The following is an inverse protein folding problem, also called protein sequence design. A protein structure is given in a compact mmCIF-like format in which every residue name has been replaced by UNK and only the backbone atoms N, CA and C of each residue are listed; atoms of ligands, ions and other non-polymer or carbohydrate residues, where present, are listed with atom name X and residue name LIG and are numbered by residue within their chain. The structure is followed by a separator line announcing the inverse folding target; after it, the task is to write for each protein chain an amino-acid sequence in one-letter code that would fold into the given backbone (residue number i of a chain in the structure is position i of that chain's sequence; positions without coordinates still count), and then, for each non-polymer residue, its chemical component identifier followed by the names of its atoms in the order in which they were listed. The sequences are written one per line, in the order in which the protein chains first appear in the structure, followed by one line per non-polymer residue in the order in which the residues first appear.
data_IF_759094758702
#
_entry.id   IF_759094758702
#
_cell.length_a   1.000
_cell.length_b   1.000
_cell.length_c   1.000
_cell.angle_alpha   90.00
_cell.angle_beta   90.00
_cell.angle_gamma   90.00
#
_symmetry.space_group_name_H-M   'P 1'
#
loop_
_entity.id
_entity.type
_entity.pdbx_description
1 polymer ?
#
# COMPACT_ATOMS: atom_id res chain seq x y z
N UNK A 1 10.88 0.11 -2.51
CA UNK A 1 12.05 0.46 -3.48
C UNK A 1 11.83 0.36 -4.88
N UNK A 2 12.02 1.59 -5.81
CA UNK A 2 11.64 1.49 -6.95
C UNK A 2 12.98 2.29 -8.02
N UNK A 3 12.95 2.11 -9.01
CA UNK A 3 14.02 2.80 -9.86
C UNK A 3 13.91 2.64 -11.30
N UNK A 4 14.53 3.39 -11.72
CA UNK A 4 14.69 3.68 -13.36
C UNK A 4 15.97 3.64 -13.49
N UNK A 5 16.10 4.39 -14.81
CA UNK A 5 17.37 4.16 -15.86
C UNK A 5 18.75 5.05 -14.92
N UNK A 6 18.31 5.66 -14.08
CA UNK A 6 19.70 6.65 -13.01
C UNK A 6 19.21 6.55 -12.02
N UNK A 7 18.16 6.69 -11.63
CA UNK A 7 18.30 6.33 -9.75
C UNK A 7 17.31 5.81 -9.40
N UNK A 8 17.70 5.43 -8.10
CA UNK A 8 16.79 4.73 -7.33
C UNK A 8 16.24 5.46 -5.92
N UNK A 9 15.02 4.93 -5.79
CA UNK A 9 13.84 5.87 -4.65
C UNK A 9 13.92 4.95 -3.83
N UNK A 10 14.04 5.18 -2.57
CA UNK A 10 14.31 4.33 -1.28
C UNK A 10 13.55 4.88 0.25
N UNK A 11 12.39 4.48 0.60
CA UNK A 11 12.15 4.91 1.86
C UNK A 11 13.54 4.48 2.91
N UNK A 12 14.04 5.02 4.18
CA UNK A 12 15.08 4.89 4.68
C UNK A 12 15.34 6.15 5.67
N UNK A 13 16.08 5.92 6.79
CA UNK A 13 16.36 6.81 7.78
C UNK A 13 17.57 7.84 7.08
N UNK A 14 17.58 8.85 7.82
CA UNK A 14 18.54 9.73 7.57
C UNK A 14 19.98 10.47 8.62
N UNK A 15 20.54 11.13 8.54
CA UNK A 15 21.05 11.72 9.87
C UNK A 15 20.36 12.58 11.14
N UNK A 16 19.59 13.31 10.19
CA UNK A 16 18.56 14.18 10.63
C UNK A 16 17.35 13.67 11.17
N UNK A 17 16.91 12.15 10.64
CA UNK A 17 15.88 11.96 11.44
C UNK A 17 15.36 11.62 12.69
N UNK A 18 14.31 11.68 13.33
CA UNK A 18 14.32 11.10 14.84
C UNK A 18 14.53 10.08 15.04
N UNK A 19 15.47 9.30 15.83
CA UNK A 19 15.68 8.22 15.75
C UNK A 19 14.73 7.54 16.65
N UNK A 20 14.16 7.65 17.54
CA UNK A 20 13.40 7.24 18.75
C UNK A 20 11.94 6.79 18.12
N UNK A 21 11.47 7.10 16.92
CA UNK A 21 10.54 6.39 16.24
C UNK A 21 11.29 5.76 15.08
N UNK A 22 12.12 5.20 14.69
CA UNK A 22 12.37 5.00 13.12
C UNK A 22 11.29 5.76 11.52
N UNK A 23 11.80 6.69 12.01
CA UNK A 23 11.23 7.74 10.76
C UNK A 23 12.44 7.73 9.36
N UNK A 24 11.53 7.24 8.63
CA UNK A 24 11.77 6.67 7.20
C UNK A 24 11.55 8.40 6.68
N UNK A 25 12.52 8.36 5.31
CA UNK A 25 11.84 9.76 4.42
C UNK A 25 12.42 9.01 3.28
N UNK A 26 11.83 9.73 1.88
CA UNK A 26 12.12 9.25 0.82
C UNK A 26 13.75 9.66 0.27
N UNK A 27 14.62 8.56 0.13
CA UNK A 27 15.84 8.83 -0.18
C UNK A 27 15.98 8.83 -2.20
N UNK A 28 16.47 9.57 -2.83
CA UNK A 28 16.78 9.40 -4.31
C UNK A 28 18.25 9.82 -4.35
N UNK A 29 18.90 8.28 -5.17
CA UNK A 29 19.95 8.06 -5.41
C UNK A 29 20.69 8.02 -6.57
N UNK A 30 21.62 8.54 -7.01
CA UNK A 30 22.11 8.32 -8.55
C UNK A 30 22.58 7.51 -8.50
N UNK A 31 22.73 6.12 -9.06
CA UNK A 31 23.23 5.06 -9.61
C UNK A 31 24.04 4.77 -11.10
N UNK A 32 24.96 5.98 -11.81
CA UNK A 32 25.63 6.45 -12.74
C UNK A 32 26.73 5.44 -12.53
N UNK A 33 27.34 5.19 -11.32
CA UNK A 33 28.33 4.58 -10.85
C UNK A 33 27.55 2.94 -10.03
N UNK A 34 26.96 1.85 -10.50
CA UNK A 34 26.33 0.86 -9.41
C UNK A 34 26.90 0.45 -8.90
N UNK A 35 27.96 0.57 -8.31
CA UNK A 35 29.13 -0.16 -7.24
C UNK A 35 29.28 1.03 -5.80
N UNK A 36 28.79 2.58 -6.67
CA UNK A 36 28.47 3.55 -5.42
C UNK A 36 27.53 4.57 -5.79
N UNK A 37 26.07 4.47 -5.88
CA UNK A 37 24.93 5.15 -5.45
C UNK A 37 25.79 6.69 -4.31
N UNK A 38 24.94 7.14 -4.85
CA UNK A 38 25.55 8.95 -4.39
C UNK A 38 23.89 9.64 -4.03
N UNK A 39 23.60 9.61 -3.27
CA UNK A 39 22.73 10.51 -2.43
C UNK A 39 22.26 12.04 -3.02
N UNK A 40 21.24 12.09 -4.22
CA UNK A 40 20.99 13.21 -4.72
C UNK A 40 20.12 14.35 -4.19
N UNK A 41 18.69 13.80 -3.91
CA UNK A 41 17.71 14.22 -3.00
C UNK A 41 17.20 13.82 -1.94
N UNK A 42 16.28 14.58 -1.27
CA UNK A 42 15.58 13.80 0.06
C UNK A 42 14.14 14.55 -0.14
N UNK A 43 12.88 13.62 0.12
CA UNK A 43 11.89 13.98 0.75
C UNK A 43 11.42 13.87 2.09
N UNK A 44 11.19 14.75 3.00
CA UNK A 44 10.66 14.28 4.25
C UNK A 44 9.22 15.10 4.36
N UNK A 45 8.16 15.44 5.33
CA UNK A 45 7.20 15.61 5.97
C UNK A 45 7.94 16.31 7.58
N UNK A 46 7.53 18.07 7.16
CA UNK A 46 7.82 18.83 8.19
C UNK A 46 7.90 18.22 9.58
N UNK A 47 8.40 17.86 10.55
CA UNK A 47 8.52 17.22 11.73
C UNK A 47 9.30 16.20 11.94
N UNK A 48 9.46 15.35 10.73
CA UNK A 48 10.71 13.99 11.05
C UNK A 48 11.66 14.32 11.16
N UNK A 49 12.61 15.59 11.05
CA UNK A 49 13.95 15.63 11.30
C UNK A 49 13.98 16.23 13.10
N UNK A 50 15.08 15.99 13.80
CA UNK A 50 15.26 16.57 14.89
C UNK A 50 15.60 17.99 14.89
N UNK A 51 14.61 18.15 15.64
CA UNK A 51 14.16 19.62 16.13
C UNK A 51 13.03 20.52 15.36
N UNK A 52 12.46 20.02 14.28
CA UNK A 52 11.60 20.46 14.10
C UNK A 52 10.14 19.93 14.71
N UNK A 53 9.30 20.53 14.23
CA UNK A 53 7.52 20.16 15.34
C UNK A 53 6.66 20.19 13.64
N UNK A 54 5.76 19.70 13.98
CA UNK A 54 4.41 19.27 13.17
C UNK A 54 4.16 20.65 13.20
N UNK A 55 3.86 21.36 11.97
CA UNK A 55 3.52 22.48 11.61
C UNK A 55 1.81 22.78 12.09
N UNK A 56 1.48 22.06 12.43
CA UNK A 56 0.00 21.14 12.57
C UNK A 56 -0.46 21.22 14.02
N UNK A 57 0.25 21.10 14.81
CA UNK A 57 0.08 20.66 16.06
C UNK A 57 1.08 18.99 16.87
N UNK A 58 0.01 18.84 17.84
CA UNK A 58 0.18 17.00 18.17
C UNK A 58 -0.57 16.71 17.01
N UNK A 59 0.38 15.69 16.13
CA UNK A 59 -0.23 14.92 15.28
C UNK A 59 -0.86 13.56 16.54
N UNK A 60 -1.86 13.59 16.67
CA UNK A 60 -2.19 12.49 17.98
C UNK A 60 -3.19 11.64 17.02
N UNK A 61 -3.27 10.82 16.83
CA UNK A 61 -4.80 9.63 16.81
C UNK A 61 -5.67 10.02 17.73
N UNK A 62 -7.18 9.70 17.15
CA UNK A 62 -7.95 10.18 18.17
C UNK A 62 -8.28 9.34 19.49
N UNK A 63 -7.39 8.11 19.44
CA UNK A 63 -7.16 7.46 20.77
C UNK A 63 -6.41 7.76 21.83
N UNK A 64 -5.44 8.64 21.51
CA UNK A 64 -4.09 9.37 22.21
C UNK A 64 -3.25 9.58 21.83
N UNK A 65 -2.70 8.03 20.64
CA UNK A 65 -0.87 7.81 20.34
C UNK A 65 -0.77 9.10 19.58
N UNK A 66 0.88 9.04 19.50
CA UNK A 66 1.44 9.79 18.30
C UNK A 66 1.22 8.66 17.03
N UNK A 67 1.11 9.86 16.19
CA UNK A 67 0.72 9.87 14.57
C UNK A 67 2.39 9.24 14.17
N UNK A 68 2.25 7.92 13.05
CA UNK A 68 3.88 7.26 12.56
C UNK A 68 3.86 7.98 11.40
N UNK A 69 4.47 9.37 11.20
CA UNK A 69 4.80 9.40 9.95
C UNK A 69 5.97 8.79 9.33
N UNK A 70 5.83 8.51 8.45
CA UNK A 70 6.80 7.69 7.82
C UNK A 70 7.32 6.99 6.39
N UNK A 71 7.98 7.42 5.63
CA UNK A 71 7.73 7.01 4.21
C UNK A 71 7.81 5.13 4.38
N UNK A 72 6.88 4.61 3.66
CA UNK A 72 6.83 3.13 3.66
C UNK A 72 7.25 2.42 2.79
N UNK A 73 6.34 2.88 1.52
CA UNK A 73 6.41 2.01 0.40
C UNK A 73 6.24 2.94 -1.08
N UNK A 74 7.15 2.88 -2.08
CA UNK A 74 6.96 3.96 -3.15
C UNK A 74 6.69 3.41 -4.34
N UNK A 75 5.66 3.77 -5.09
CA UNK A 75 5.35 3.41 -6.29
C UNK A 75 5.89 4.54 -7.53
N UNK A 76 6.32 3.93 -8.74
CA UNK A 76 7.07 4.55 -9.42
C UNK A 76 6.06 4.95 -10.89
N UNK A 77 5.67 5.96 -11.54
CA UNK A 77 4.92 5.71 -12.87
C UNK A 77 5.10 7.23 -13.54
N UNK A 78 5.77 7.08 -14.52
CA UNK A 78 6.14 7.91 -15.36
C UNK A 78 7.29 9.00 -14.33
N UNK A 79 7.36 10.46 -14.61
CA UNK A 79 7.78 11.48 -13.41
C UNK A 79 6.97 11.56 -12.37
N UNK A 80 6.23 10.33 -11.53
CA UNK A 80 5.82 10.79 -10.55
C UNK A 80 5.89 9.63 -9.67
N UNK A 81 6.24 9.76 -8.19
CA UNK A 81 6.11 9.06 -7.67
C UNK A 81 5.05 8.85 -6.29
N UNK A 82 4.26 7.87 -5.78
CA UNK A 82 3.00 7.35 -5.60
C UNK A 82 3.32 6.57 -3.83
N UNK A 83 3.43 7.31 -3.00
CA UNK A 83 4.37 7.06 -1.60
C UNK A 83 3.04 6.70 -0.55
N UNK A 84 3.03 5.75 -0.45
CA UNK A 84 2.28 5.63 1.33
C UNK A 84 3.38 6.20 2.26
N UNK A 85 2.41 6.85 3.72
CA UNK A 85 3.13 7.16 4.19
C UNK A 85 2.66 7.29 5.24
N UNK A 86 2.34 6.39 6.08
CA UNK A 86 1.95 5.99 7.39
C UNK A 86 0.77 6.67 7.21
N UNK A 87 0.75 7.28 8.90
CA UNK A 87 -0.33 8.02 9.15
C UNK A 87 -0.64 9.42 8.44
N UNK A 88 0.42 9.86 7.62
CA UNK A 88 0.47 10.90 6.66
C UNK A 88 -0.77 10.63 5.45
N UNK A 89 -0.79 8.77 5.57
CA UNK A 89 -1.93 8.41 4.54
C UNK A 89 -0.78 8.55 3.24
N UNK A 90 -1.01 9.58 2.12
CA UNK A 90 -0.22 9.11 0.77
C UNK A 90 0.16 10.95 0.28
N UNK A 91 1.66 10.52 -0.36
CA UNK A 91 2.38 11.58 -0.70
C UNK A 91 2.25 11.41 -2.12
N UNK A 92 2.03 12.38 -3.39
CA UNK A 92 2.39 12.77 -4.82
C UNK A 92 3.88 13.49 -4.84
N UNK A 93 4.30 12.69 -5.25
CA UNK A 93 5.54 13.53 -5.81
C UNK A 93 5.78 13.92 -7.30
N UNK A 94 5.97 14.94 -7.85
CA UNK A 94 6.61 14.87 -8.99
C UNK A 94 7.90 15.02 -9.28
N UNK A 95 8.68 14.48 -9.92
CA UNK A 95 9.99 13.84 -10.19
C UNK A 95 10.54 14.19 -11.43
N UNK A 96 10.01 15.11 -11.92
CA UNK A 96 10.68 15.75 -13.48
C UNK A 96 12.01 16.21 -13.41
N UNK A 97 12.33 16.63 -12.14
CA UNK A 97 13.49 16.86 -12.00
C UNK A 97 14.17 15.96 -10.71
N UNK A 98 14.54 14.88 -10.83
CA UNK A 98 14.81 13.79 -9.33
C UNK A 98 15.57 14.36 -8.31
N UNK A 99 16.75 15.78 -8.59
CA UNK A 99 17.41 16.19 -7.65
C UNK A 99 16.65 17.39 -7.00
N UNK A 100 15.23 17.63 -7.40
CA UNK A 100 13.97 18.44 -6.80
C UNK A 100 12.98 17.99 -6.39
N UNK A 101 12.41 17.19 -6.09
CA UNK A 101 11.15 16.50 -5.60
C UNK A 101 10.03 17.52 -5.10
N UNK A 102 9.13 17.49 -6.32
CA UNK A 102 7.79 18.22 -5.87
C UNK A 102 6.51 17.69 -5.50
N UNK A 103 6.05 18.22 -3.87
CA UNK A 103 4.68 17.49 -3.87
C UNK A 103 3.79 17.93 -4.39
N UNK A 104 3.02 16.98 -5.01
CA UNK A 104 1.68 17.95 -5.90
C UNK A 104 0.38 17.31 -5.68
N UNK A 105 0.32 16.93 -4.49
CA UNK A 105 -1.23 16.40 -3.65
C UNK A 105 -1.19 17.38 -2.79
N UNK A 106 -2.80 17.25 -2.65
CA UNK A 106 -3.28 17.79 -0.99
C UNK A 106 -3.35 17.88 -0.03
N UNK A 107 -2.59 16.24 0.15
CA UNK A 107 -3.00 14.98 1.24
C UNK A 107 -4.21 14.62 0.90
N UNK A 108 -3.97 13.29 1.26
CA UNK A 108 -5.35 12.54 1.80
C UNK A 108 -5.53 12.20 3.15
N UNK A 109 -6.66 12.66 4.00
CA UNK A 109 -6.86 12.51 5.17
C UNK A 109 -7.00 10.94 5.55
N UNK A 110 -6.25 10.07 5.73
CA UNK A 110 -5.71 9.18 6.15
C UNK A 110 -6.78 8.56 7.96
N UNK A 111 -8.25 8.22 7.87
CA UNK A 111 -8.52 7.65 9.04
C UNK A 111 -8.92 5.93 8.77
N UNK A 112 -8.16 5.00 9.48
CA UNK A 112 -8.79 3.85 8.92
C UNK A 112 -10.18 3.89 9.79
N UNK A 113 -10.84 2.97 9.00
CA UNK A 113 -12.37 2.52 9.78
C UNK A 113 -12.46 2.05 11.47
N UNK A 114 -13.16 2.18 12.53
CA UNK A 114 -13.13 2.11 13.19
C UNK A 114 -12.18 2.23 13.93
N UNK A 115 -11.28 3.06 14.03
CA UNK A 115 -9.59 3.68 13.97
C UNK A 115 -9.73 4.57 15.83
N UNK A 116 -11.23 5.28 15.70
CA UNK A 116 -12.06 5.88 16.53
C UNK A 116 -12.02 5.28 18.15
N UNK A 117 -12.36 4.25 17.85
CA UNK A 117 -12.40 3.61 18.94
C UNK A 117 -11.96 3.71 20.31
N UNK A 118 -12.11 4.47 21.32
CA UNK A 118 -11.49 4.63 22.35
C UNK A 118 -10.75 3.37 23.43
N UNK A 119 -11.69 2.26 22.72
CA UNK A 119 -11.70 0.48 23.58
C UNK A 119 -10.17 -0.03 22.87
N UNK A 120 -9.68 0.05 22.09
CA UNK A 120 -8.59 -0.39 21.20
C UNK A 120 -7.27 0.11 21.03
N UNK A 121 -6.74 -0.09 21.97
CA UNK A 121 -5.56 -0.17 21.76
C UNK A 121 -4.72 -0.60 20.37
N UNK A 122 -3.67 1.00 20.51
CA UNK A 122 -2.72 0.57 19.24
C UNK A 122 -1.87 -0.19 19.30
N UNK A 123 -2.33 -1.65 20.09
CA UNK A 123 -1.09 -2.43 20.01
C UNK A 123 -0.87 -3.49 18.96
N UNK A 124 0.68 -2.79 18.51
CA UNK A 124 1.40 -3.46 17.43
C UNK A 124 1.50 -2.92 16.57
N UNK A 125 2.57 -3.33 15.64
CA UNK A 125 3.44 -2.54 14.49
C UNK A 125 1.99 -1.81 13.51
N UNK A 126 2.66 -0.75 13.19
CA UNK A 126 2.36 -0.12 12.03
C UNK A 126 0.75 -0.32 11.34
N UNK A 127 0.49 0.54 11.89
CA UNK A 127 -1.37 1.14 11.58
C UNK A 127 -0.73 2.37 10.38
N UNK A 128 -1.70 2.62 9.57
CA UNK A 128 -1.14 3.74 8.72
C UNK A 128 -1.92 2.73 6.97
N UNK A 129 -1.37 3.82 6.20
CA UNK A 129 -1.34 3.93 4.73
C UNK A 129 -0.03 3.04 4.37
N UNK A 130 -0.56 1.45 4.05
CA UNK A 130 0.99 0.55 3.52
C UNK A 130 1.44 0.67 1.80
N UNK A 131 0.36 0.67 1.31
CA UNK A 131 0.61 0.10 -0.21
C UNK A 131 -0.24 1.47 -1.15
N UNK A 132 0.41 2.56 -2.23
CA UNK A 132 -0.45 3.31 -2.68
C UNK A 132 0.02 3.38 -4.12
N UNK A 133 -0.95 2.10 -4.47
CA UNK A 133 -0.35 1.38 -5.83
C UNK A 133 -1.23 2.72 -6.99
N UNK A 134 -0.46 3.09 -7.70
CA UNK A 134 -1.28 3.82 -8.88
C UNK A 134 -1.89 2.91 -10.11
N UNK A 135 -3.21 2.41 -10.69
CA UNK A 135 -3.12 1.91 -11.87
C UNK A 135 -2.63 2.63 -13.08
N UNK A 136 -1.83 1.52 -13.41
CA UNK A 136 -1.20 1.73 -14.90
C UNK A 136 -2.15 2.09 -16.07
N UNK A 137 -2.21 3.25 -17.01
CA UNK A 137 -3.48 3.45 -18.05
C UNK A 137 -2.08 3.69 -18.99
N UNK A 138 -3.06 3.48 -20.50
CA UNK A 138 -2.61 4.00 -21.42
C UNK A 138 -2.57 5.34 -21.90
N UNK A 139 -2.75 6.36 -20.83
CA UNK A 139 -2.92 7.83 -20.75
C UNK A 139 -1.86 7.90 -19.45
N UNK A 140 -1.25 10.07 -19.80
CA UNK A 140 0.06 10.04 -19.45
C UNK A 140 0.04 9.98 -17.67
N UNK A 141 -1.02 10.02 -17.14
CA UNK A 141 -1.42 9.55 -15.91
C UNK A 141 -2.27 9.03 -15.25
N UNK A 142 -2.18 8.25 -14.01
CA UNK A 142 -3.32 7.33 -13.54
C UNK A 142 -4.30 8.12 -13.42
N UNK A 143 -5.45 7.33 -13.52
CA UNK A 143 -6.84 8.11 -12.30
C UNK A 143 -7.24 7.62 -11.48
N UNK A 144 -6.56 6.36 -11.08
CA UNK A 144 -7.09 5.58 -10.23
C UNK A 144 -6.14 4.93 -9.24
N UNK A 145 -6.21 4.81 -8.31
CA UNK A 145 -5.13 4.16 -7.02
C UNK A 145 -6.00 3.17 -5.89
N UNK A 146 -4.99 2.14 -5.83
CA UNK A 146 -5.01 1.39 -5.09
C UNK A 146 -4.70 1.85 -3.76
N UNK A 147 -5.03 2.02 -2.44
CA UNK A 147 -4.63 2.11 -1.09
C UNK A 147 -5.19 0.85 -0.08
N UNK A 148 -3.81 0.46 0.40
CA UNK A 148 -4.23 -0.52 1.47
C UNK A 148 -3.36 -0.36 3.07
N UNK A 149 -4.40 -0.61 3.77
CA UNK A 149 -3.93 -0.77 5.13
C UNK A 149 -3.22 -1.88 5.59
N UNK A 150 -2.74 -1.14 6.42
CA UNK A 150 -1.86 -2.30 7.13
C UNK A 150 -2.21 -2.25 8.66
N UNK A 151 -3.11 -3.03 9.09
CA UNK A 151 -3.28 -3.05 10.59
C UNK A 151 -3.56 -4.37 10.89
N UNK A 152 -2.53 -5.23 12.07
CA UNK A 152 -2.40 -6.30 12.69
C UNK A 152 -3.56 -6.38 13.99
N UNK A 153 -4.45 -5.73 14.01
CA UNK A 153 -5.21 -6.02 15.22
C UNK A 153 -6.57 -6.06 14.53
N UNK A 154 -7.59 -6.23 15.40
CA UNK A 154 -9.25 -5.96 15.00
C UNK A 154 -9.80 -4.87 15.44
N UNK A 155 -10.20 -4.19 13.96
CA UNK A 155 -10.61 -4.43 12.85
C UNK A 155 -9.39 -4.51 11.95
N UNK A 156 -9.47 -5.50 11.53
CA UNK A 156 -7.86 -5.86 10.39
C UNK A 156 -8.40 -4.78 9.17
N UNK A 157 -6.48 -4.46 8.74
CA UNK A 157 -6.09 -3.70 7.42
C UNK A 157 -7.41 -3.54 6.49
N UNK A 158 -7.76 -3.14 5.69
CA UNK A 158 -8.51 -3.31 4.13
C UNK A 158 -7.59 -2.42 3.26
N UNK A 159 -8.53 -2.39 1.72
CA UNK A 159 -8.25 -1.71 1.01
C UNK A 159 -9.47 -0.38 0.07
N UNK A 160 -8.87 0.25 -0.14
CA UNK A 160 -9.55 1.41 -1.02
C UNK A 160 -9.25 1.68 -2.35
N UNK A 161 -10.25 1.98 -3.33
CA UNK A 161 -9.89 2.72 -4.53
C UNK A 161 -10.15 4.02 -4.61
N UNK A 162 -8.93 4.63 -4.80
CA UNK A 162 -9.45 6.26 -5.05
C UNK A 162 -9.03 7.06 -6.27
N UNK A 163 -10.05 7.63 -6.41
CA UNK A 163 -10.06 8.57 -7.29
C UNK A 163 -8.66 9.81 -7.29
N UNK A 164 -7.70 9.68 -7.96
CA UNK A 164 -6.32 10.72 -8.54
C UNK A 164 -6.48 11.32 -9.66
N UNK A 165 -7.81 11.24 -10.41
CA UNK A 165 -7.33 12.42 -11.26
C UNK A 165 -7.08 13.67 -11.00
N UNK A 166 -7.20 14.36 -9.82
CA UNK A 166 -6.68 15.52 -9.36
C UNK A 166 -5.84 15.04 -8.01
N UNK A 167 -4.89 15.11 -7.98
CA UNK A 167 -4.34 14.45 -7.30
C UNK A 167 -4.24 15.65 -5.96
N UNK A 168 -4.26 17.22 -5.85
CA UNK A 168 -5.05 17.90 -5.15
C UNK A 168 -6.59 17.60 -4.49
N UNK A 169 -7.48 16.69 -4.46
CA UNK A 169 -8.67 16.58 -4.37
C UNK A 169 -8.96 14.97 -4.32
N UNK A 170 -8.17 14.17 -4.25
CA UNK A 170 -8.44 12.93 -4.39
C UNK A 170 -9.51 12.41 -3.67
N UNK A 171 -10.51 11.22 -3.87
CA UNK A 171 -11.33 11.09 -3.62
C UNK A 171 -11.58 9.56 -3.17
N UNK A 172 -12.32 9.31 -2.12
CA UNK A 172 -12.67 7.82 -1.83
C UNK A 172 -13.81 7.53 -2.75
N UNK A 173 -13.08 6.14 -4.22
CA UNK A 173 -14.79 5.97 -4.91
C UNK A 173 -15.06 4.49 -3.79
N UNK A 174 -14.66 3.84 -3.24
CA UNK A 174 -15.08 2.40 -2.91
C UNK A 174 -14.06 1.68 -1.52
N UNK A 175 -14.48 0.78 -0.69
CA UNK A 175 -13.67 0.57 0.24
C UNK A 175 -13.96 -1.10 -0.03
N UNK A 176 -13.00 -1.92 0.18
CA UNK A 176 -13.17 -3.60 -0.19
C UNK A 176 -12.61 -4.42 0.51
N UNK A 177 -12.98 -5.38 0.85
CA UNK A 177 -12.61 -6.61 2.06
C UNK A 177 -12.88 -7.84 0.71
N UNK A 178 -12.31 -8.74 2.02
CA UNK A 178 -12.06 -10.11 1.37
C UNK A 178 -13.48 -11.07 2.06
N UNK A 179 -13.95 -12.20 1.28
CA UNK A 179 -14.37 -13.04 2.06
C UNK A 179 -13.80 -14.16 2.78
N UNK A 180 -14.17 -13.62 4.22
CA UNK A 180 -13.72 -14.73 5.40
C UNK A 180 -12.90 -13.12 6.36
N UNK A 181 -12.40 -12.10 6.09
CA UNK A 181 -12.42 -10.69 7.32
C UNK A 181 -14.10 -10.22 7.29
N UNK A 182 -14.51 -10.11 6.20
CA UNK A 182 -16.22 -9.20 6.23
C UNK A 182 -17.10 -10.47 7.03
N UNK A 183 -17.23 -11.49 7.33
CA UNK A 183 -17.74 -12.24 8.27
C UNK A 183 -17.37 -12.23 9.76
N UNK A 184 -16.29 -11.65 9.61
CA UNK A 184 -15.71 -11.02 11.29
C UNK A 184 -16.54 -10.23 11.93
N UNK A 185 -17.07 -9.60 11.01
CA UNK A 185 -17.95 -8.25 11.67
C UNK A 185 -19.54 -9.01 12.61
N UNK A 186 -19.32 -8.78 13.96
CA UNK A 186 -20.10 -9.30 15.18
C UNK A 186 -21.37 -8.30 15.07
N UNK A 187 -22.52 -8.01 14.30
CA UNK A 187 -23.77 -7.05 14.46
C UNK A 187 -24.39 -6.77 15.46
N UNK A 188 -24.46 -8.08 16.16
CA UNK A 188 -25.16 -7.70 17.57
C UNK A 188 -24.75 -7.20 18.56
N UNK A 189 -22.71 -7.57 18.84
CA UNK A 189 -22.08 -6.69 19.48
C UNK A 189 -21.52 -5.19 18.83
N UNK A 190 -21.83 -5.08 17.23
CA UNK A 190 -21.51 -4.14 16.88
C UNK A 190 -19.74 -3.74 16.62
N UNK A 191 -18.90 -4.93 16.46
CA UNK A 191 -17.39 -4.49 16.76
C UNK A 191 -16.91 -6.26 15.74
N UNK A 192 -15.88 -6.05 15.02
CA UNK A 192 -15.23 -7.16 14.57
C UNK A 192 -14.74 -7.81 15.46
N UNK A 193 -14.95 -9.42 15.54
CA UNK A 193 -14.48 -10.68 16.27
C UNK A 193 -13.20 -11.47 15.23
N UNK A 194 -11.97 -11.18 15.36
CA UNK A 194 -10.92 -11.85 14.79
C UNK A 194 -10.53 -13.17 15.65
N UNK A 195 -10.32 -13.75 15.10
CA UNK A 195 -9.68 -15.16 15.72
C UNK A 195 -8.07 -14.79 15.82
N UNK A 196 -8.22 -15.03 17.02
CA UNK A 196 -6.56 -14.93 18.38
C UNK A 196 -5.34 -15.16 17.71
N UNK A 197 -4.41 -14.02 17.52
CA UNK A 197 -3.23 -14.31 17.15
C UNK A 197 -3.24 -14.56 15.03
N UNK A 198 -4.10 -14.16 14.56
CA UNK A 198 -4.18 -14.24 13.17
C UNK A 198 -3.59 -13.02 12.84
N UNK A 199 -3.53 -12.96 11.88
CA UNK A 199 -2.66 -11.98 10.99
C UNK A 199 -3.50 -11.42 9.37
N UNK A 200 -4.25 -11.00 9.46
CA UNK A 200 -5.48 -11.14 8.39
C UNK A 200 -5.55 -9.51 7.58
N UNK A 201 -4.51 -8.47 8.36
CA UNK A 201 -4.15 -7.43 7.28
C UNK A 201 -4.12 -7.39 5.86
N UNK A 202 -4.60 -6.40 5.17
CA UNK A 202 -4.33 -6.14 3.58
C UNK A 202 -2.97 -5.89 3.75
N UNK A 203 -2.08 -5.87 2.60
CA UNK A 203 -0.63 -6.03 2.28
C UNK A 203 -0.25 -5.31 1.17
N UNK A 204 0.79 -5.61 0.25
CA UNK A 204 1.26 -5.26 -0.74
C UNK A 204 0.17 -5.58 -2.29
N UNK A 205 -0.02 -4.38 -2.89
CA UNK A 205 -0.79 -4.50 -4.06
C UNK A 205 -0.16 -4.84 -5.32
N UNK A 206 -0.49 -5.10 -6.57
CA UNK A 206 0.61 -4.90 -7.62
C UNK A 206 -0.43 -5.31 -8.59
N UNK A 207 -0.73 -4.21 -9.82
CA UNK A 207 -1.63 -4.47 -10.91
C UNK A 207 -1.15 -5.72 -12.08
N UNK A 208 -2.21 -6.20 -12.37
CA UNK A 208 -2.14 -7.35 -13.43
C UNK A 208 -1.65 -6.40 -14.59
N UNK A 209 -0.06 -6.24 -15.54
CA UNK A 209 0.24 -5.75 -16.79
C UNK A 209 -0.45 -6.02 -17.50
N UNK A 210 -1.12 -7.14 -17.74
CA UNK A 210 -1.88 -7.61 -18.86
C UNK A 210 -2.99 -6.70 -19.43
N UNK A 211 -3.81 -6.36 -18.26
CA UNK A 211 -4.74 -5.31 -18.07
C UNK A 211 -4.47 -4.02 -18.31
N UNK A 212 -4.70 -3.82 -19.33
CA UNK A 212 -4.22 -2.23 -20.06
C UNK A 212 -4.86 -1.24 -19.24
N UNK A 213 -5.98 -1.43 -18.24
CA UNK A 213 -6.72 -0.42 -18.15
C UNK A 213 -6.41 -0.45 -16.67
N UNK A 214 -5.44 -1.24 -15.46
CA UNK A 214 -5.37 -1.73 -14.42
C UNK A 214 -6.81 -1.95 -13.78
N UNK A 215 -7.33 -2.77 -14.28
CA UNK A 215 -8.87 -3.40 -13.71
C UNK A 215 -8.93 -4.63 -13.20
N UNK A 216 -7.77 -5.16 -13.17
CA UNK A 216 -7.44 -6.37 -12.15
C UNK A 216 -5.93 -6.02 -11.31
N UNK A 217 -6.28 -6.04 -10.06
CA UNK A 217 -4.95 -6.22 -9.13
C UNK A 217 -4.59 -7.21 -8.28
N UNK A 218 -3.75 -8.04 -7.65
CA UNK A 218 -3.24 -8.82 -6.84
C UNK A 218 -2.91 -8.01 -5.85
N UNK A 219 -3.86 -8.74 -4.49
CA UNK A 219 -3.23 -8.24 -3.38
C UNK A 219 -2.94 -9.63 -1.97
N UNK A 220 -1.43 -9.36 -1.84
CA UNK A 220 -1.56 -10.29 -0.11
C UNK A 220 -2.17 -9.92 0.32
N UNK A 221 -2.96 -10.56 1.39
CA UNK A 221 -3.51 -10.34 2.85
C UNK A 221 -3.03 -11.64 3.57
N UNK A 222 -2.13 -11.25 3.58
CA UNK A 222 -1.06 -12.16 5.18
C UNK A 222 -1.88 -13.80 5.31
N UNK A 223 -2.46 -13.78 6.30
CA UNK A 223 -2.98 -15.39 6.63
C UNK A 223 -4.21 -15.99 5.46
N UNK A 224 -4.64 -14.57 4.98
CA UNK A 224 -5.75 -14.69 3.91
C UNK A 224 -5.16 -15.17 2.64
N UNK A 225 -3.76 -15.30 2.19
CA UNK A 225 -3.34 -15.35 1.18
C UNK A 225 -3.28 -14.44 0.14
N UNK A 226 -3.23 -14.58 -1.53
CA UNK A 226 -3.30 -13.86 -2.27
C UNK A 226 -4.54 -13.71 -2.90
N UNK A 227 -5.08 -12.32 -3.02
CA UNK A 227 -6.39 -11.93 -3.33
C UNK A 227 -6.65 -11.45 -4.87
N UNK A 228 -6.98 -12.09 -5.74
CA UNK A 228 -7.58 -11.48 -7.51
C UNK A 228 -8.29 -10.12 -7.20
N UNK A 229 -8.44 -8.80 -7.13
CA UNK A 229 -9.54 -7.90 -7.20
C UNK A 229 -9.61 -7.31 -8.50
N UNK A 230 -10.77 -7.48 -8.87
CA UNK A 230 -11.49 -6.90 -10.12
C UNK A 230 -12.01 -5.14 -9.75
N UNK A 231 -11.81 -4.16 -10.55
CA UNK A 231 -12.19 -2.71 -10.47
C UNK A 231 -12.57 -2.42 -11.82
N UNK A 232 -13.35 -2.71 -12.53
CA UNK A 232 -13.82 -2.98 -13.64
C UNK A 232 -14.62 -1.65 -13.89
N UNK A 233 -15.77 -1.60 -12.27
CA UNK A 233 -16.23 -1.07 -11.28
C UNK A 233 -15.61 -0.22 -10.57
N UNK A 234 -15.01 0.36 -10.24
CA UNK A 234 -14.16 1.12 -9.28
C UNK A 234 -15.06 1.46 -7.98
N UNK A 235 -16.39 1.71 -8.27
CA UNK A 235 -17.11 1.96 -7.47
C UNK A 235 -17.82 0.45 -6.54
N UNK A 236 -17.82 -0.52 -7.11
CA UNK A 236 -17.43 -2.00 -6.63
C UNK A 236 -16.93 -3.06 -7.52
N UNK A 237 -15.82 -3.01 -6.67
CA UNK A 237 -14.58 -4.13 -6.54
C UNK A 237 -15.15 -5.33 -6.17
N UNK A 238 -14.38 -6.40 -7.04
CA UNK A 238 -14.77 -7.98 -6.96
C UNK A 238 -13.65 -8.62 -6.56
N UNK A 239 -13.54 -9.19 -5.49
CA UNK A 239 -12.73 -10.48 -5.53
C UNK A 239 -13.30 -11.85 -6.74
N UNK A 240 -12.10 -11.72 -7.22
CA UNK A 240 -12.38 -12.80 -8.54
C UNK A 240 -11.77 -14.14 -8.37
N UNK A 241 -10.40 -14.42 -7.39
CA UNK A 241 -9.74 -15.59 -7.40
C UNK A 241 -9.27 -15.07 -6.14
N UNK A 242 -8.59 -16.12 -5.71
CA UNK A 242 -7.62 -16.14 -4.26
C UNK A 242 -7.01 -17.52 -4.52
N UNK A 243 -5.66 -17.45 -3.98
CA UNK A 243 -4.46 -18.75 -3.32
C UNK A 243 -4.76 -18.72 -1.92
N UNK A 244 -4.82 -19.58 -1.08
CA UNK A 244 -4.19 -19.40 0.46
C UNK A 244 -3.13 -20.92 0.15
N UNK A 245 -1.89 -20.32 0.58
CA UNK A 245 -0.91 -21.14 0.52
C UNK A 245 -0.90 -22.05 1.77
N UNK A 246 -0.61 -23.23 1.48
CA UNK A 246 -0.40 -24.60 3.58
C UNK A 246 0.19 -24.06 3.95
N UNK A 247 -0.07 -24.30 5.28
CA UNK A 247 0.78 -24.11 6.05
C UNK A 247 2.16 -25.02 6.11
N UNK A 248 3.08 -24.50 6.32
CA UNK A 248 4.22 -25.09 6.00
C UNK A 248 4.96 -25.48 7.80
N UNK A 249 3.61 -24.95 8.20
CA UNK A 249 4.58 -25.46 9.86
C UNK A 249 6.01 -24.73 10.32
N UNK A 250 6.32 -23.43 9.39
CA UNK A 250 7.60 -22.67 9.78
C UNK A 250 6.84 -21.63 10.55
N UNK A 251 7.73 -21.49 11.64
CA UNK A 251 7.47 -20.35 12.46
C UNK A 251 8.61 -19.85 12.91
N UNK A 252 8.64 -18.17 12.13
CA UNK A 252 9.33 -17.39 12.33
C UNK A 252 9.09 -16.35 14.25
N UNK A 253 9.87 -16.25 14.89
CA UNK A 253 9.67 -15.61 15.88
C UNK A 253 8.53 -14.77 15.87
N UNK A 254 7.25 -14.46 16.33
CA UNK A 254 6.67 -13.09 16.39
C UNK A 254 5.41 -13.38 15.32
N UNK A 255 5.55 -14.49 14.08
CA UNK A 255 4.88 -14.70 13.42
C UNK A 255 4.11 -16.70 13.30
N UNK A 256 2.72 -16.37 13.32
CA UNK A 256 2.43 -17.56 12.67
C UNK A 256 1.98 -17.86 11.52
N UNK A 257 1.82 -19.47 11.16
CA UNK A 257 0.95 -19.52 9.75
C UNK A 257 1.99 -19.22 8.47
N UNK A 258 0.59 -19.29 7.89
CA UNK A 258 1.40 -18.43 6.02
C UNK A 258 1.35 -16.90 6.73
N UNK A 259 2.13 -16.15 5.76
CA UNK A 259 2.60 -15.09 5.91
C UNK A 259 2.71 -14.59 3.96
N UNK A 260 1.42 -14.89 3.55
CA UNK A 260 1.73 -13.62 1.88
C UNK A 260 1.83 -12.64 2.36
N UNK A 261 2.87 -12.02 1.59
CA UNK A 261 3.52 -10.77 1.78
C UNK A 261 3.42 -9.98 0.53
N UNK A 262 3.38 -10.24 -0.58
CA UNK A 262 3.90 -9.51 -1.65
C UNK A 262 3.76 -10.04 -2.99
N UNK A 263 2.98 -9.82 -4.06
CA UNK A 263 2.53 -9.95 -5.25
C UNK A 263 3.19 -9.51 -6.45
N UNK A 264 3.90 -9.87 -7.21
CA UNK A 264 4.38 -9.62 -8.54
C UNK A 264 4.28 -10.47 -9.65
N UNK A 265 3.31 -9.95 -10.76
CA UNK A 265 2.42 -10.09 -11.47
C UNK A 265 3.98 -9.57 -12.61
N UNK A 266 4.36 -11.11 -13.23
CA UNK A 266 5.55 -10.77 -14.05
C UNK A 266 4.77 -9.76 -15.35
N UNK A 267 5.80 -9.20 -16.28
CA UNK A 267 5.60 -8.54 -17.63
C UNK A 267 5.52 -8.97 -18.59
N UNK A 268 6.20 -10.24 -18.69
CA UNK A 268 6.54 -10.96 -19.56
C UNK A 268 6.26 -12.14 -19.86
N UNK A 269 5.40 -12.31 -18.84
CA UNK A 269 4.43 -13.75 -18.46
C UNK A 269 2.88 -14.10 -17.75
N UNK A 270 2.32 -14.38 -18.18
CA UNK A 270 1.66 -15.35 -17.30
C UNK A 270 1.19 -15.38 -15.91
N UNK A 271 2.83 -15.05 -15.28
CA UNK A 271 3.59 -15.39 -13.95
C UNK A 271 2.82 -14.27 -13.08
N UNK A 272 2.58 -15.12 -11.77
CA UNK A 272 2.38 -14.27 -10.54
C UNK A 272 3.55 -14.86 -9.30
N UNK A 273 4.59 -14.15 -9.41
CA UNK A 273 5.18 -14.64 -7.80
C UNK A 273 5.01 -14.05 -6.99
N UNK A 274 4.87 -14.94 -5.62
CA UNK A 274 4.02 -14.65 -4.13
C UNK A 274 5.38 -14.91 -3.28
N UNK A 275 5.73 -14.55 -2.62
CA UNK A 275 6.60 -14.24 -1.10
C UNK A 275 6.07 -14.47 -0.29
N UNK A 276 6.64 -15.45 0.39
CA UNK A 276 5.88 -15.46 2.24
C UNK A 276 7.12 -14.77 3.15
N UNK A 277 6.30 -14.27 3.93
CA UNK A 277 7.58 -13.53 4.90
C UNK A 277 7.51 -14.77 6.23
N UNK A 278 6.82 -15.79 6.46
CA UNK A 278 7.41 -16.48 7.37
C UNK A 278 7.92 -17.91 6.91
N UNK A 279 8.93 -17.76 5.92
CA UNK A 279 9.62 -18.94 5.10
C UNK A 279 9.21 -19.57 4.24
N UNK A 280 7.89 -19.99 4.24
CA UNK A 280 7.24 -20.41 3.01
C UNK A 280 7.95 -20.66 1.84
N UNK A 281 8.68 -19.30 1.88
CA UNK A 281 9.37 -18.96 0.23
C UNK A 281 9.11 -17.92 -0.92
N UNK A 282 8.92 -18.77 -2.29
CA UNK A 282 8.73 -18.43 -3.26
C UNK A 282 7.93 -18.90 -4.01
N UNK A 283 6.26 -18.60 -4.45
CA UNK A 283 4.97 -19.41 -4.66
C UNK A 283 5.05 -18.72 -6.18
N UNK A 284 4.91 -19.65 -7.30
CA UNK A 284 4.59 -19.15 -8.63
C UNK A 284 3.42 -19.84 -9.32
N UNK A 285 2.27 -18.30 -9.42
CA UNK A 285 1.12 -18.86 -9.69
C UNK A 285 0.72 -18.55 -10.90
N UNK A 286 -0.47 -18.68 -11.31
CA UNK A 286 -1.19 -18.02 -12.65
C UNK A 286 -2.75 -17.83 -12.56
N UNK A 287 -2.78 -17.01 -13.18
CA UNK A 287 -4.30 -16.24 -12.92
C UNK A 287 -5.22 -17.62 -14.36
N UNK A 288 -6.21 -17.90 -13.34
CA UNK A 288 -6.75 -19.44 -14.51
C UNK A 288 -8.66 -18.38 -14.98
N UNK A 289 -8.91 -16.97 -14.05
CA UNK A 289 -9.71 -16.51 -14.53
C UNK A 289 -9.86 -15.89 -15.32
N UNK A 290 -10.94 -15.54 -16.37
CA UNK A 290 -10.70 -14.58 -17.54
C UNK A 290 -10.52 -13.31 -17.63
N UNK A 291 -9.51 -12.57 -17.88
CA UNK A 291 -9.15 -11.34 -17.84
C UNK A 291 -10.07 -10.46 -17.91
N UNK A 292 -10.58 -9.15 -16.59
CA UNK A 292 -11.43 -8.35 -17.19
C UNK A 292 -11.17 -7.62 -18.19
N UNK A 293 -12.01 -7.79 -19.28
CA UNK A 293 -12.12 -6.39 -20.63
C UNK A 293 -13.28 -5.31 -20.51
N UNK A 294 -12.63 -4.41 -20.35
CA UNK A 294 -13.92 -2.82 -19.87
C UNK A 294 -14.79 -2.85 -21.33
N UNK A 295 -15.68 -3.14 -20.91
CA UNK A 295 -16.97 -3.15 -21.54
C UNK A 295 -17.12 -1.95 -22.37
N UNK A 296 -17.58 -1.63 -23.81
CA UNK A 296 -17.42 -0.40 -25.24
C UNK A 296 -18.37 0.18 -24.24
N UNK A 297 -17.69 1.67 -23.89
CA UNK A 297 -18.90 1.97 -23.34
C UNK A 297 -20.07 2.72 -24.23
N UNK A 298 -21.35 2.44 -24.11
CA UNK A 298 -22.21 3.06 -25.04
C UNK A 298 -22.33 4.20 -25.45
N UNK A 299 -22.12 4.59 -26.73
CA UNK A 299 -21.85 6.13 -27.61
C UNK A 299 -20.75 6.62 -27.43
N UNK A 300 -19.44 6.05 -27.08
CA UNK A 300 -18.14 6.36 -27.05
C UNK A 300 -17.91 5.37 -28.41
N UNK A 301 -17.56 6.40 -30.10
CA UNK A 301 -16.48 5.68 -30.78
C UNK A 301 -15.30 6.38 -30.71
#
# INVERSE_FOLDING_TARGET
MEMDDSYIYVCGTSAESKKEIQVEELNILSYDTPAKPELVSRFHIIGQHVGESFAEGNRTNPNGSDQMITCHEIQKDNDRLYIAYRDEGVVILDITDPTKPVRVDGGYDYSPPFNGDPGLPREGCCPGAHTFMPAHHAGPLPSIAVLTDEHFNCPPGFGRIIDITYPRHMTLLSTYHITGVDDQYDFDKKKFVCPEGSQESAHMAEFDHRVKNGNLFYQAWYNQGLRAIEITNPFRPREVGYYISPDFGINVPGQKGRHTREPYPDWDSDLIYVTDGNGGGLTVLRYTGVLPTRPPIPGVR
#
